data_IF_592895744519
#
_entry.id   IF_592895744519
#
_cell.length_a   1.000
_cell.length_b   1.000
_cell.length_c   1.000
_cell.angle_alpha   90.00
_cell.angle_beta   90.00
_cell.angle_gamma   90.00
#
_symmetry.space_group_name_H-M   'P 1'
#
loop_
_entity.id
_entity.type
_entity.pdbx_description
1 polymer ?
#
# COMPACT_ATOMS: atom_id res chain seq x y z
N UNK A 1 3.78 -37.28 11.26
CA UNK A 1 2.59 -35.77 10.87
C UNK A 1 3.08 -35.06 9.87
N UNK A 2 1.74 -34.66 9.20
CA UNK A 2 2.03 -34.19 7.63
C UNK A 2 2.68 -33.32 7.25
N UNK A 3 3.72 -33.59 6.50
CA UNK A 3 5.15 -32.19 6.01
C UNK A 3 3.79 -31.24 4.92
N UNK A 4 2.78 -31.03 4.93
CA UNK A 4 2.01 -30.07 4.31
C UNK A 4 1.23 -28.92 5.15
N UNK A 5 1.21 -29.35 6.73
CA UNK A 5 0.85 -28.19 7.58
C UNK A 5 1.55 -26.34 7.61
N UNK A 6 2.15 -26.69 7.01
CA UNK A 6 3.11 -24.82 6.63
C UNK A 6 2.70 -25.08 5.28
N UNK A 7 2.45 -24.90 4.22
CA UNK A 7 2.18 -25.16 3.09
C UNK A 7 0.70 -24.44 2.86
N UNK A 8 -0.29 -24.58 3.23
CA UNK A 8 -1.35 -23.98 2.89
C UNK A 8 -1.06 -22.64 3.47
N UNK A 9 -0.91 -22.40 4.45
CA UNK A 9 -0.80 -21.05 5.13
C UNK A 9 0.53 -19.92 4.56
N UNK A 10 1.02 -21.22 4.36
CA UNK A 10 2.38 -20.07 3.28
C UNK A 10 1.65 -19.72 1.84
N UNK A 11 0.72 -20.13 1.30
CA UNK A 11 -0.09 -20.01 0.16
C UNK A 11 -0.93 -19.00 0.11
N UNK A 12 -1.60 -19.04 1.31
CA UNK A 12 -2.31 -17.90 2.02
C UNK A 12 -1.87 -16.66 1.76
N UNK A 13 -0.56 -16.61 2.79
CA UNK A 13 0.41 -15.63 3.48
C UNK A 13 0.74 -14.65 1.71
N UNK A 14 1.00 -15.43 0.97
CA UNK A 14 2.09 -15.10 -0.56
C UNK A 14 0.87 -14.28 -0.87
N UNK A 15 -0.47 -15.54 -1.15
CA UNK A 15 -1.46 -14.69 -2.33
C UNK A 15 -2.04 -13.56 -1.95
N UNK A 16 -2.33 -13.36 -0.63
CA UNK A 16 -2.56 -11.62 0.19
C UNK A 16 -1.45 -11.12 0.39
N UNK A 17 -0.19 -11.31 0.20
CA UNK A 17 0.71 -10.31 -0.09
C UNK A 17 0.88 -9.93 -1.42
N UNK A 18 0.62 -10.65 -2.66
CA UNK A 18 0.78 -10.18 -3.87
C UNK A 18 -0.65 -9.42 -4.22
N UNK A 19 -1.89 -9.82 -3.37
CA UNK A 19 -2.79 -8.74 -3.54
C UNK A 19 -2.67 -7.39 -3.15
N UNK A 20 -1.63 -7.09 -2.04
CA UNK A 20 -1.67 -6.00 -1.22
C UNK A 20 0.09 -5.54 -2.18
N UNK A 21 0.08 -6.08 -3.02
CA UNK A 21 1.53 -5.33 -4.04
C UNK A 21 0.42 -4.74 -5.19
N UNK A 22 -0.73 -5.60 -5.91
CA UNK A 22 -1.41 -5.11 -6.78
C UNK A 22 -2.00 -3.88 -6.51
N UNK A 23 -2.75 -3.89 -5.39
CA UNK A 23 -3.42 -2.84 -4.31
C UNK A 23 -2.35 -1.36 -4.46
N UNK A 24 -1.49 -1.46 -4.66
CA UNK A 24 -0.58 -0.46 -4.36
C UNK A 24 -0.59 0.27 -5.67
N UNK A 25 -1.25 -0.28 -6.75
CA UNK A 25 -1.28 0.14 -8.21
C UNK A 25 -2.61 0.46 -8.20
N UNK A 26 -3.56 -0.12 -7.78
CA UNK A 26 -5.21 0.39 -7.41
C UNK A 26 -5.41 1.54 -7.18
N UNK A 27 -6.32 1.77 -7.55
CA UNK A 27 -6.90 3.61 -7.27
C UNK A 27 -7.35 3.50 -5.71
N UNK A 28 -6.71 4.71 -4.93
CA UNK A 28 -6.63 4.99 -3.22
C UNK A 28 -7.80 5.96 -3.15
N UNK A 29 -7.29 7.08 -4.11
CA UNK A 29 -8.47 7.75 -4.09
C UNK A 29 -8.84 7.91 -5.40
N UNK A 30 -10.40 7.88 -5.59
CA UNK A 30 -11.30 8.62 -6.77
C UNK A 30 -11.45 9.82 -7.06
N UNK A 31 -11.85 10.13 -7.95
CA UNK A 31 -12.71 11.46 -8.34
C UNK A 31 -14.06 11.16 -7.72
N UNK A 32 -15.10 11.63 -7.78
CA UNK A 32 -16.28 11.51 -8.09
C UNK A 32 -17.27 11.75 -9.50
N UNK A 33 -18.07 11.22 -9.56
CA UNK A 33 -18.73 11.14 -10.99
C UNK A 33 -19.08 12.57 -11.35
N UNK A 34 -19.34 13.71 -10.51
CA UNK A 34 -19.55 15.11 -10.22
C UNK A 34 -18.03 15.69 -10.71
N UNK A 35 -16.93 15.35 -9.67
CA UNK A 35 -15.60 15.88 -10.26
C UNK A 35 -15.21 15.56 -11.12
N UNK A 36 -15.67 14.73 -11.95
CA UNK A 36 -15.39 13.53 -13.32
C UNK A 36 -15.03 14.84 -14.40
N UNK A 37 -16.13 15.64 -14.75
CA UNK A 37 -16.50 16.36 -15.66
C UNK A 37 -15.17 17.53 -15.67
N UNK A 38 -14.50 18.16 -14.79
CA UNK A 38 -13.56 18.96 -14.53
C UNK A 38 -12.46 18.56 -14.67
N UNK A 39 -12.38 17.25 -14.14
CA UNK A 39 -11.01 16.32 -14.61
C UNK A 39 -10.80 16.50 -15.85
N UNK A 40 -12.32 16.22 -16.96
CA UNK A 40 -11.95 15.65 -18.86
C UNK A 40 -11.63 16.90 -18.86
N UNK A 41 -12.28 17.80 -18.73
CA UNK A 41 -12.04 19.49 -18.93
C UNK A 41 -10.36 19.67 -19.04
N UNK A 42 -9.43 19.21 -18.44
CA UNK A 42 -8.56 19.66 -18.39
C UNK A 42 -7.06 18.54 -18.08
N UNK A 43 -7.76 17.51 -18.91
CA UNK A 43 -6.96 16.07 -18.49
C UNK A 43 -5.61 15.93 -18.74
N UNK A 44 -5.04 17.11 -20.14
CA UNK A 44 -3.52 16.75 -20.63
C UNK A 44 -2.30 17.77 -19.68
N UNK A 45 -3.93 18.64 -18.77
CA UNK A 45 -2.75 19.58 -17.61
C UNK A 45 -1.78 19.14 -16.98
N UNK A 46 -0.51 19.43 -16.70
CA UNK A 46 0.23 19.35 -15.88
C UNK A 46 -0.15 19.67 -14.30
N UNK A 47 -0.35 18.68 -12.71
CA UNK A 47 -0.75 19.22 -11.63
C UNK A 47 0.54 20.28 -10.91
N UNK A 48 1.38 19.75 -11.77
CA UNK A 48 2.74 20.17 -11.08
C UNK A 48 3.89 20.37 -11.92
N UNK A 49 4.33 21.31 -12.41
CA UNK A 49 5.54 22.03 -12.80
C UNK A 49 6.58 20.57 -13.53
N UNK A 50 7.14 20.34 -11.96
CA UNK A 50 7.98 19.32 -11.72
C UNK A 50 7.96 17.83 -12.22
N UNK A 51 6.48 17.62 -12.25
CA UNK A 51 5.83 16.01 -12.23
C UNK A 51 5.47 15.75 -13.08
N UNK A 52 5.40 14.39 -13.67
CA UNK A 52 5.16 13.74 -15.30
C UNK A 52 3.95 12.74 -14.61
N UNK A 53 2.20 13.80 -13.87
CA UNK A 53 1.82 13.30 -13.67
C UNK A 53 0.46 14.22 -13.99
N UNK A 54 -0.63 14.12 -14.59
CA UNK A 54 -2.07 15.29 -15.40
C UNK A 54 -3.33 15.02 -14.56
N UNK A 55 -3.66 16.13 -14.84
CA UNK A 55 -4.70 16.18 -14.00
C UNK A 55 -6.00 15.21 -14.16
N UNK A 56 -5.63 14.55 -15.28
CA UNK A 56 -6.65 13.48 -16.08
C UNK A 56 -6.34 12.08 -14.73
N UNK A 57 -5.19 12.03 -14.48
CA UNK A 57 -4.57 11.33 -13.30
C UNK A 57 -4.89 11.15 -11.79
N UNK A 58 -5.53 12.13 -11.80
CA UNK A 58 -6.48 12.80 -10.21
C UNK A 58 -7.55 11.78 -9.96
N UNK A 59 -8.41 11.37 -10.93
CA UNK A 59 -9.57 10.37 -11.09
C UNK A 59 -9.37 8.95 -10.54
N UNK A 60 -8.40 8.34 -10.98
CA UNK A 60 -7.85 7.48 -10.36
C UNK A 60 -6.37 7.25 -9.67
N UNK A 61 -6.22 8.09 -8.54
CA UNK A 61 -4.95 8.26 -7.74
C UNK A 61 -4.58 6.92 -7.01
N UNK A 62 -3.33 5.94 -7.30
CA UNK A 62 -2.64 5.05 -6.81
C UNK A 62 -1.74 5.37 -5.43
N UNK A 63 -1.11 4.64 -4.99
CA UNK A 63 -0.54 5.00 -3.88
C UNK A 63 1.17 5.34 -4.71
N UNK A 64 1.13 4.51 -5.62
CA UNK A 64 2.06 4.43 -6.33
C UNK A 64 2.37 5.48 -7.08
N UNK A 65 1.41 6.80 -7.62
CA UNK A 65 1.37 7.63 -8.48
C UNK A 65 0.95 8.59 -6.94
N UNK A 66 1.18 8.73 -5.68
CA UNK A 66 0.84 9.62 -4.54
C UNK A 66 2.84 9.54 -4.48
N UNK A 67 3.20 8.78 -4.42
CA UNK A 67 4.75 8.31 -4.30
C UNK A 67 5.36 9.08 -5.25
N UNK A 68 4.83 8.76 -6.50
CA UNK A 68 5.86 9.69 -7.60
C UNK A 68 5.76 11.28 -7.59
N UNK A 69 4.38 11.44 -6.85
CA UNK A 69 4.41 13.34 -7.19
C UNK A 69 5.09 13.20 -6.14
N UNK A 70 5.26 13.19 -4.75
CA UNK A 70 5.86 13.85 -3.91
C UNK A 70 7.15 13.66 -3.81
N UNK A 71 8.03 12.33 -4.64
CA UNK A 71 9.73 12.60 -5.08
C UNK A 71 9.79 13.20 -5.94
N UNK A 72 8.91 13.57 -6.82
CA UNK A 72 9.66 14.35 -8.21
C UNK A 72 8.53 15.71 -7.73
N UNK A 73 7.34 16.43 -7.48
CA UNK A 73 7.11 17.18 -6.64
C UNK A 73 7.71 17.70 -5.65
N UNK A 74 8.31 17.13 -4.92
CA UNK A 74 8.71 17.59 -3.32
C UNK A 74 9.36 19.36 -3.09
N UNK A 75 9.84 19.93 -4.07
CA UNK A 75 10.28 21.38 -4.07
C UNK A 75 9.05 22.27 -4.44
N UNK A 76 8.28 21.92 -5.31
CA UNK A 76 6.62 22.37 -5.27
C UNK A 76 5.86 22.47 -4.36
N UNK A 77 5.82 21.60 -3.81
CA UNK A 77 4.88 20.54 -2.59
C UNK A 77 5.17 21.67 -1.04
N UNK A 78 6.52 21.06 -0.84
CA UNK A 78 7.00 21.33 0.57
C UNK A 78 8.17 22.33 0.47
N UNK A 79 8.24 23.37 -1.07
CA UNK A 79 9.46 24.11 -0.43
C UNK A 79 10.80 23.33 -0.01
N UNK A 80 10.92 21.86 -0.14
CA UNK A 80 11.68 21.20 0.25
C UNK A 80 12.13 19.57 -0.56
N UNK A 81 12.75 18.99 -0.96
CA UNK A 81 13.24 18.12 -1.73
C UNK A 81 13.17 17.08 -0.35
N UNK A 82 13.87 17.29 0.67
CA UNK A 82 13.94 16.02 1.69
C UNK A 82 12.65 16.21 2.22
N UNK A 83 11.72 17.13 2.07
CA UNK A 83 10.08 16.67 2.59
C UNK A 83 9.39 15.81 1.70
N UNK A 84 9.49 16.26 0.15
CA UNK A 84 9.56 15.60 -0.54
C UNK A 84 9.78 13.40 -0.75
N UNK A 85 11.27 13.33 -0.81
CA UNK A 85 11.77 12.26 -0.17
C UNK A 85 10.91 11.72 0.88
N UNK A 86 10.67 12.31 1.75
CA UNK A 86 10.50 11.59 3.21
C UNK A 86 9.16 11.19 2.89
N UNK A 87 7.83 12.31 2.55
CA UNK A 87 6.61 11.46 2.34
C UNK A 87 6.73 10.74 1.47
N UNK A 88 6.63 11.30 -0.11
CA UNK A 88 6.89 9.91 -1.19
C UNK A 88 7.55 8.82 -0.61
N UNK A 89 8.60 8.68 0.31
CA UNK A 89 9.48 7.81 0.92
C UNK A 89 8.07 6.57 1.59
N UNK A 90 7.04 7.57 2.30
CA UNK A 90 5.87 7.04 3.37
C UNK A 90 5.12 5.94 2.80
N UNK A 91 5.00 6.69 1.42
CA UNK A 91 3.75 6.48 0.48
C UNK A 91 4.70 4.52 -0.31
N UNK A 92 5.61 5.15 -0.83
CA UNK A 92 6.20 4.00 -1.35
C UNK A 92 6.52 2.96 -0.35
N UNK A 93 6.84 2.90 0.75
CA UNK A 93 6.91 1.92 1.76
C UNK A 93 6.18 0.86 2.27
N UNK A 94 4.88 1.25 1.62
CA UNK A 94 3.14 0.18 1.88
C UNK A 94 3.56 -0.54 0.85
N UNK A 95 3.94 0.01 -0.72
CA UNK A 95 4.03 -1.31 -1.55
C UNK A 95 5.70 -1.93 -1.39
N UNK A 96 7.00 -1.58 -1.23
CA UNK A 96 8.16 -2.15 -0.69
C UNK A 96 7.82 -3.39 0.50
N UNK A 97 6.99 -2.62 1.48
CA UNK A 97 6.82 -3.92 2.42
C UNK A 97 5.77 -5.32 2.11
N UNK A 98 4.83 -4.96 1.59
CA UNK A 98 4.44 -5.58 0.57
C UNK A 98 4.72 -6.75 0.00
N UNK A 99 6.23 -6.11 -0.56
CA UNK A 99 6.87 -6.73 -1.63
C UNK A 99 7.57 -8.05 -0.99
N UNK A 100 8.47 -7.34 0.02
CA UNK A 100 9.04 -8.03 1.20
C UNK A 100 8.25 -8.57 2.46
N UNK A 101 7.02 -8.65 2.23
CA UNK A 101 6.06 -9.55 3.10
C UNK A 101 5.92 -10.78 2.10
N UNK A 102 5.40 -11.18 0.69
CA UNK A 102 5.47 -11.85 0.21
C UNK A 102 6.67 -12.89 -0.54
N UNK A 103 7.75 -12.01 -0.40
CA UNK A 103 9.15 -12.93 -0.40
C UNK A 103 9.55 -13.51 1.55
N UNK A 104 9.21 -12.91 2.26
CA UNK A 104 9.39 -13.45 3.46
C UNK A 104 8.20 -14.58 3.39
N UNK A 105 7.12 -14.52 3.02
CA UNK A 105 6.14 -15.86 3.22
C UNK A 105 6.44 -17.18 2.41
N UNK A 106 6.94 -16.71 1.15
CA UNK A 106 7.66 -17.64 -0.28
C UNK A 106 8.53 -18.37 0.85
N UNK A 107 9.78 -17.40 1.31
CA UNK A 107 10.80 -18.08 2.45
C UNK A 107 10.54 -18.94 3.61
N UNK A 108 9.14 -19.07 3.95
CA UNK A 108 8.83 -20.17 4.87
C UNK A 108 9.41 -19.08 6.36
N UNK A 109 9.36 -17.93 6.05
CA UNK A 109 9.98 -17.15 7.44
C UNK A 109 8.85 -16.61 8.42
N UNK A 110 7.70 -17.07 9.17
CA UNK A 110 6.77 -16.60 9.12
C UNK A 110 6.50 -15.17 10.65
N UNK A 111 8.08 -15.09 10.92
CA UNK A 111 8.21 -14.35 12.19
C UNK A 111 9.13 -13.24 11.14
N UNK A 112 9.45 -13.59 10.07
CA UNK A 112 9.77 -12.28 9.12
C UNK A 112 8.73 -11.69 8.16
N UNK A 113 7.84 -12.37 8.09
CA UNK A 113 6.32 -12.40 7.18
C UNK A 113 5.61 -11.27 8.43
N UNK A 114 5.39 -11.71 9.54
CA UNK A 114 4.70 -10.78 10.42
C UNK A 114 5.10 -9.71 10.78
N UNK A 115 6.68 -9.26 10.36
CA UNK A 115 7.01 -7.84 10.76
C UNK A 115 7.00 -7.31 9.60
N UNK A 116 7.49 -7.39 8.32
CA UNK A 116 7.37 -6.93 7.28
C UNK A 116 5.78 -6.45 7.34
N UNK A 117 5.02 -7.35 6.80
CA UNK A 117 3.42 -6.84 7.21
C UNK A 117 2.62 -5.68 8.18
N UNK A 118 4.05 -5.65 9.45
CA UNK A 118 3.16 -5.20 10.42
C UNK A 118 4.04 -3.42 9.82
N UNK A 119 4.88 -3.62 9.56
CA UNK A 119 5.72 -2.22 8.75
C UNK A 119 4.78 -1.35 7.90
N UNK A 120 4.63 -2.73 6.77
CA UNK A 120 3.57 -2.40 6.18
C UNK A 120 2.07 -1.53 6.46
N UNK A 121 1.39 -2.04 7.56
CA UNK A 121 0.01 -1.35 8.40
C UNK A 121 0.76 -0.39 8.62
N UNK A 122 1.95 -0.03 9.66
CA UNK A 122 1.89 0.79 10.08
C UNK A 122 2.38 2.26 8.38
N UNK A 123 3.23 1.83 7.74
CA UNK A 123 3.80 3.00 6.71
C UNK A 123 1.95 3.48 6.21
N UNK A 124 1.12 2.00 6.10
CA UNK A 124 -0.17 2.73 5.47
C UNK A 124 -1.29 3.84 6.54
N UNK A 125 -1.09 3.22 7.59
CA UNK A 125 -1.28 4.15 8.55
C UNK A 125 -1.19 5.43 8.86
N UNK A 126 -0.20 4.93 8.26
CA UNK A 126 0.87 7.09 8.35
C UNK A 126 0.51 7.67 7.02
N UNK A 127 0.41 7.01 5.83
CA UNK A 127 -0.34 7.41 4.80
C UNK A 127 -1.88 8.11 4.98
N UNK A 128 -2.74 7.17 5.78
CA UNK A 128 -4.09 7.74 5.85
C UNK A 128 -3.80 9.11 6.66
N UNK A 129 -3.03 8.85 8.19
CA UNK A 129 -2.98 9.91 9.08
C UNK A 129 -2.85 11.47 7.71
N UNK A 130 -1.79 11.24 7.07
CA UNK A 130 -1.09 11.77 6.33
C UNK A 130 -2.30 12.90 5.28
N UNK A 131 -3.04 12.17 4.48
CA UNK A 131 -4.08 12.83 4.10
C UNK A 131 -4.85 12.85 4.06
N UNK A 132 -5.24 12.99 5.57
CA UNK A 132 -6.39 13.33 6.64
C UNK A 132 -5.69 14.77 6.95
N UNK A 133 -4.87 14.57 7.70
CA UNK A 133 -3.88 16.15 8.31
C UNK A 133 -4.24 16.88 6.97
N UNK A 134 -3.75 16.75 5.57
CA UNK A 134 -4.01 18.13 4.67
C UNK A 134 -5.32 18.00 4.19
N UNK A 135 -6.02 17.50 4.79
CA UNK A 135 -7.43 17.54 4.14
C UNK A 135 -7.60 17.34 2.79
N UNK A 136 -6.38 16.18 2.17
CA UNK A 136 -6.87 15.52 0.80
C UNK A 136 -8.46 14.54 0.91
N UNK A 137 -8.34 14.02 2.30
CA UNK A 137 -9.63 12.96 2.75
C UNK A 137 -9.97 13.28 3.96
N UNK A 138 -11.58 13.94 4.33
CA UNK A 138 -12.82 13.26 3.36
C UNK A 138 -12.84 15.11 2.54
N UNK A 139 -12.99 14.77 1.17
CA UNK A 139 -13.46 15.84 0.69
C UNK A 139 -14.77 15.80 -0.48
N UNK A 140 -15.32 16.51 -0.67
CA UNK A 140 -16.99 16.64 -1.34
C UNK A 140 -16.81 15.66 -3.62
N UNK A 141 -15.44 16.22 -3.65
CA UNK A 141 -15.20 15.99 -4.76
C UNK A 141 -14.35 14.38 -4.94
N UNK A 142 -13.66 13.76 -3.90
CA UNK A 142 -12.89 13.11 -3.92
C UNK A 142 -13.16 11.77 -2.99
N UNK A 143 -13.84 10.45 -2.89
CA UNK A 143 -13.97 8.98 -2.45
C UNK A 143 -12.31 8.21 -2.39
N UNK A 144 -12.76 7.53 -0.98
CA UNK A 144 -11.99 6.42 -0.94
C UNK A 144 -11.88 5.16 -2.01
N UNK A 145 -11.02 4.98 -2.74
CA UNK A 145 -10.80 4.05 -4.27
C UNK A 145 -10.49 2.93 -3.01
N UNK A 146 -10.65 1.78 -4.69
CA UNK A 146 -10.56 0.12 -3.77
C UNK A 146 -9.22 -0.01 -2.96
N UNK A 147 -8.19 0.47 -3.38
CA UNK A 147 -7.13 -0.27 -2.84
C UNK A 147 -7.07 0.23 -0.74
N UNK A 148 -7.76 1.84 -0.58
CA UNK A 148 -8.08 1.40 0.86
C UNK A 148 -8.76 0.57 1.38
N UNK A 149 -9.64 0.37 1.02
CA UNK A 149 -10.80 -1.28 1.58
C UNK A 149 -9.98 -2.05 1.24
N UNK A 150 -8.81 -2.09 0.48
CA UNK A 150 -8.59 -3.63 0.49
C UNK A 150 -7.20 -3.88 1.69
N UNK A 151 -6.58 -3.02 1.48
CA UNK A 151 -5.45 -3.12 2.50
C UNK A 151 -5.81 -3.78 4.11
N UNK A 152 -6.68 -3.05 4.60
CA UNK A 152 -7.31 -3.70 5.95
C UNK A 152 -7.34 -4.90 6.39
N UNK A 153 -8.13 -5.46 5.57
CA UNK A 153 -8.37 -6.65 5.37
C UNK A 153 -7.23 -7.85 5.55
N UNK A 154 -6.64 -7.38 4.50
CA UNK A 154 -5.15 -8.06 3.71
C UNK A 154 -4.39 -7.97 5.17
N UNK A 155 -4.25 -7.17 5.54
CA UNK A 155 -2.98 -6.79 6.59
C UNK A 155 -3.62 -7.56 7.77
N UNK A 156 -4.87 -7.73 8.08
CA UNK A 156 -5.32 -8.63 9.47
C UNK A 156 -5.14 -10.36 8.68
N UNK A 157 -5.44 -10.46 7.55
CA UNK A 157 -4.77 -11.81 6.99
C UNK A 157 -3.97 -12.10 7.38
N UNK A 158 -2.92 -11.41 6.81
CA UNK A 158 -1.55 -11.85 6.76
C UNK A 158 -1.27 -11.86 8.35
N UNK A 159 -1.53 -11.46 8.83
CA UNK A 159 -0.76 -11.42 10.45
C UNK A 159 -1.27 -12.76 11.33
N UNK A 160 -2.42 -13.01 10.95
CA UNK A 160 -3.38 -14.43 11.60
C UNK A 160 -2.72 -15.57 10.76
N UNK A 161 -2.50 -15.46 9.47
CA UNK A 161 -1.80 -16.77 8.75
C UNK A 161 -0.19 -17.18 8.72
N UNK A 162 0.14 -15.87 9.24
CA UNK A 162 1.93 -15.48 9.73
C UNK A 162 2.01 -16.29 11.50
N UNK A 163 0.70 -16.08 12.05
CA UNK A 163 0.99 -16.47 13.41
C UNK A 163 0.68 -18.55 13.18
N UNK A 164 -0.01 -18.62 12.70
CA UNK A 164 -0.70 -20.13 12.20
C UNK A 164 0.53 -20.55 11.20
N UNK A 165 1.28 -19.98 10.37
CA UNK A 165 2.92 -20.71 9.90
C UNK A 165 3.94 -20.99 11.19
N UNK A 166 3.58 -19.71 12.19
CA UNK A 166 4.72 -19.95 12.73
C UNK A 166 4.32 -20.98 14.15
N UNK A 167 3.30 -21.13 14.12
CA UNK A 167 2.58 -22.27 15.35
C UNK A 167 2.85 -23.79 14.81
N UNK A 168 2.53 -24.13 13.32
CA UNK A 168 2.51 -25.13 12.51
C UNK A 168 4.41 -25.67 12.78
N UNK A 169 5.35 -24.26 12.45
CA UNK A 169 6.39 -25.06 12.17
C UNK A 169 7.28 -25.62 13.49
N UNK A 170 6.52 -24.77 14.34
CA UNK A 170 7.06 -24.95 16.01
C UNK A 170 6.45 -26.18 16.46
N UNK A 171 5.34 -27.08 16.23
CA UNK A 171 4.89 -27.95 16.69
C UNK A 171 5.61 -29.34 15.55
N UNK A 172 5.87 -28.81 14.73
CA UNK A 172 6.82 -29.49 13.30
C UNK A 172 8.38 -30.15 14.42
N UNK A 173 9.14 -29.04 14.82
CA UNK A 173 10.48 -28.89 15.49
C UNK A 173 9.88 -29.54 16.63
N UNK A 174 8.96 -29.83 17.70
CA UNK A 174 9.22 -30.57 19.14
C UNK A 174 8.88 -31.85 18.85
N UNK A 175 8.38 -32.57 17.56
CA UNK A 175 7.94 -34.13 17.19
C UNK A 175 8.93 -34.35 15.96
N UNK A 176 10.21 -33.77 16.01
CA UNK A 176 10.96 -34.17 15.19
C UNK A 176 12.50 -34.73 16.26
#
# INVERSE_FOLDING_TARGET
MNKNCVTLPRILAFLMALVAVAAFFLPYISATEEYSEYIAAHADEKIYSSVDVTVGDLEEMSLFTYAKVYIQGGEEIFRSAAGGYFTGGIYAAVGVFALLTALAALGKKPILTFFMNAIMGIAFYMVNWDVIDRNIMPDSNRVWGLSYHLYYPIIAIIAIVAIWMFVAKRKMKKHA
#
